data_IF_185263381339
#
_entry.id   IF_185263381339
#
_cell.length_a   1.000
_cell.length_b   1.000
_cell.length_c   1.000
_cell.angle_alpha   90.00
_cell.angle_beta   90.00
_cell.angle_gamma   90.00
#
_symmetry.space_group_name_H-M   'P 1'
#
loop_
_entity.id
_entity.type
_entity.pdbx_description
1 polymer ?
#
# COMPACT_ATOMS: atom_id res chain seq x y z
N UNK A 1 22.27 -1.41 -16.11
CA UNK A 1 22.06 -0.85 -14.87
C UNK A 1 20.14 -0.45 -14.49
N UNK A 2 19.61 0.10 -15.29
CA UNK A 2 18.15 0.01 -14.84
C UNK A 2 17.60 -1.41 -14.83
N UNK A 3 17.64 -2.37 -15.16
CA UNK A 3 17.31 -3.91 -14.77
C UNK A 3 17.72 -4.32 -13.46
N UNK A 4 18.40 -3.77 -13.21
CA UNK A 4 19.50 -4.40 -11.48
C UNK A 4 18.48 -3.12 -10.42
N UNK A 5 18.63 -1.99 -11.19
CA UNK A 5 17.62 -0.91 -10.11
C UNK A 5 16.42 -1.56 -9.52
N UNK A 6 15.58 -2.38 -11.32
CA UNK A 6 14.10 -2.26 -10.97
C UNK A 6 14.30 -3.56 -9.97
N UNK A 7 14.80 -4.71 -10.17
CA UNK A 7 14.63 -5.90 -9.79
C UNK A 7 15.42 -5.58 -8.08
N UNK A 8 15.86 -4.23 -7.96
CA UNK A 8 16.21 -4.07 -5.75
C UNK A 8 14.95 -3.66 -5.97
N UNK A 9 14.33 -2.16 -6.76
CA UNK A 9 13.33 -2.30 -6.55
C UNK A 9 11.95 -3.05 -6.20
N UNK A 10 11.75 -3.72 -6.91
CA UNK A 10 10.97 -4.84 -6.48
C UNK A 10 10.88 -5.77 -4.93
N UNK A 11 12.49 -6.01 -5.06
CA UNK A 11 12.49 -6.65 -3.88
C UNK A 11 12.52 -5.83 -2.20
N UNK A 12 12.60 -4.75 -2.79
CA UNK A 12 12.00 -3.70 -1.54
C UNK A 12 10.69 -3.46 -1.47
N UNK A 13 10.16 -3.82 -2.49
CA UNK A 13 8.02 -3.78 -2.63
C UNK A 13 8.09 -5.36 -1.45
N UNK A 14 8.40 -6.29 -2.12
CA UNK A 14 7.98 -7.74 -1.73
C UNK A 14 8.01 -7.47 -0.04
N UNK A 15 9.26 -6.95 0.53
CA UNK A 15 9.53 -6.98 1.44
C UNK A 15 8.67 -6.25 2.44
N UNK A 16 8.53 -4.95 1.74
CA UNK A 16 7.46 -4.42 2.26
C UNK A 16 6.18 -4.72 2.73
N UNK A 17 5.48 -5.38 1.47
CA UNK A 17 4.02 -6.20 1.31
C UNK A 17 4.59 -7.23 2.68
N UNK A 18 5.23 -8.21 2.82
CA UNK A 18 5.55 -9.45 3.46
C UNK A 18 5.55 -8.86 4.92
N UNK A 19 5.86 -7.64 5.14
CA UNK A 19 6.27 -6.68 6.53
C UNK A 19 4.94 -6.22 6.83
N UNK A 20 3.91 -6.59 6.35
CA UNK A 20 2.64 -5.42 6.63
C UNK A 20 1.62 -7.13 7.32
N UNK A 21 1.68 -7.24 8.93
CA UNK A 21 0.90 -7.90 9.34
C UNK A 21 -0.77 -7.46 9.33
N UNK A 22 -1.03 -8.22 8.43
CA UNK A 22 -2.40 -7.13 7.88
C UNK A 22 -3.58 -8.48 7.72
N UNK A 23 -4.91 -7.74 7.81
CA UNK A 23 -6.59 -7.97 7.13
C UNK A 23 -6.14 -8.09 6.34
N UNK A 24 -7.44 -9.14 5.39
CA UNK A 24 -7.38 -9.79 4.50
C UNK A 24 -7.60 -8.33 3.22
N UNK A 25 -7.93 -7.45 3.36
CA UNK A 25 -8.35 -5.78 2.99
C UNK A 25 -7.19 -5.64 2.30
N UNK A 26 -6.37 -5.54 3.42
CA UNK A 26 -4.66 -5.14 3.21
C UNK A 26 -3.89 -6.22 2.45
N UNK A 27 -3.77 -7.19 2.57
CA UNK A 27 -3.56 -7.92 1.73
C UNK A 27 -4.30 -7.71 0.33
N UNK A 28 -5.55 -7.48 0.13
CA UNK A 28 -6.13 -7.22 -1.25
C UNK A 28 -5.56 -6.24 -2.10
N UNK A 29 -5.38 -5.19 -0.85
CA UNK A 29 -4.76 -3.58 -1.53
C UNK A 29 -3.21 -3.77 -2.01
N UNK A 30 -2.85 -4.27 -0.97
CA UNK A 30 -1.26 -4.48 -1.09
C UNK A 30 -1.25 -5.09 -2.44
N UNK A 31 -1.39 -6.57 -2.82
CA UNK A 31 -1.53 -6.85 -3.78
C UNK A 31 -1.68 -6.34 -5.24
N UNK A 32 -2.91 -5.46 -4.87
CA UNK A 32 -3.15 -4.66 -6.27
C UNK A 32 -2.00 -3.92 -6.16
N UNK A 33 -1.59 -2.86 -5.64
CA UNK A 33 -0.47 -1.89 -5.54
C UNK A 33 0.66 -2.68 -6.13
N UNK A 34 1.18 -3.77 -5.70
CA UNK A 34 2.04 -4.73 -6.02
C UNK A 34 1.78 -5.00 -7.53
N UNK A 35 0.81 -5.33 -8.01
CA UNK A 35 0.52 -5.60 -9.65
C UNK A 35 0.92 -4.53 -10.38
N UNK A 36 0.04 -3.49 -10.31
CA UNK A 36 0.33 -1.99 -10.76
C UNK A 36 1.96 -1.98 -10.81
N UNK A 37 2.46 -2.16 -9.60
CA UNK A 37 4.29 -1.71 -9.71
C UNK A 37 4.81 -2.67 -10.78
N UNK A 38 4.34 -3.71 -10.89
CA UNK A 38 4.89 -4.68 -11.47
C UNK A 38 4.63 -4.69 -13.22
N UNK A 39 3.56 -4.23 -13.18
CA UNK A 39 3.01 -3.76 -14.54
C UNK A 39 3.86 -2.67 -15.15
N UNK A 40 3.91 -1.33 -14.35
CA UNK A 40 4.93 0.07 -14.46
C UNK A 40 6.40 -0.43 -14.85
N UNK A 41 6.92 -1.43 -13.68
CA UNK A 41 8.27 -2.11 -13.87
C UNK A 41 8.73 -2.26 -15.88
N UNK A 42 8.23 -2.96 -16.23
CA UNK A 42 7.98 -3.13 -17.44
C UNK A 42 8.16 -2.26 -18.86
N UNK A 43 7.34 -0.61 -18.43
CA UNK A 43 7.43 0.04 -19.06
C UNK A 43 8.09 1.50 -18.74
N UNK A 44 8.17 1.42 -17.11
CA UNK A 44 8.95 2.73 -16.71
C UNK A 44 10.21 2.49 -16.07
N UNK A 45 10.64 4.09 -15.97
CA UNK A 45 13.00 3.97 -15.10
C UNK A 45 12.20 3.60 -13.96
N UNK A 46 12.51 3.04 -12.65
CA UNK A 46 11.92 3.16 -11.02
C UNK A 46 11.76 4.70 -11.10
N UNK A 47 12.45 5.71 -11.23
CA UNK A 47 12.12 7.37 -10.71
C UNK A 47 11.07 7.72 -11.80
N UNK A 48 10.88 7.18 -12.87
CA UNK A 48 9.34 7.26 -14.04
C UNK A 48 8.24 7.17 -12.64
N UNK A 49 8.13 5.80 -12.22
CA UNK A 49 7.31 5.02 -11.40
C UNK A 49 7.29 6.04 -10.33
N UNK A 50 8.25 6.72 -9.77
CA UNK A 50 7.64 7.18 -8.39
C UNK A 50 7.17 8.88 -8.78
N UNK A 51 7.48 9.41 -10.12
CA UNK A 51 7.06 10.64 -10.64
C UNK A 51 5.35 10.26 -10.80
N UNK A 52 5.22 9.41 -11.17
CA UNK A 52 3.80 9.00 -11.71
C UNK A 52 2.64 8.78 -10.67
N UNK A 53 3.48 7.70 -9.32
CA UNK A 53 2.85 7.48 -8.39
C UNK A 53 2.58 9.32 -7.34
N UNK A 54 3.37 9.84 -7.26
CA UNK A 54 3.33 10.98 -6.50
C UNK A 54 2.19 12.24 -7.41
N UNK A 55 2.58 12.20 -8.47
CA UNK A 55 1.34 12.56 -9.56
C UNK A 55 -0.03 12.20 -9.35
N UNK A 56 -0.19 10.87 -9.22
CA UNK A 56 -1.33 10.65 -8.86
C UNK A 56 -1.85 10.92 -7.96
N UNK A 57 -1.31 10.65 -6.62
CA UNK A 57 -1.08 11.11 -5.17
C UNK A 57 -1.61 12.73 -5.31
N UNK A 58 -0.84 13.52 -5.69
CA UNK A 58 -1.19 14.88 -6.49
C UNK A 58 -2.75 15.26 -6.48
N UNK A 59 -2.94 15.06 -7.88
CA UNK A 59 -4.43 14.71 -8.55
C UNK A 59 -5.69 14.21 -8.04
N UNK A 60 -5.47 13.14 -7.11
CA UNK A 60 -6.52 12.90 -6.64
C UNK A 60 -6.18 12.17 -4.95
N UNK A 61 -6.16 13.09 -4.67
CA UNK A 61 -5.73 13.25 -2.50
C UNK A 61 -7.38 12.34 -1.87
N UNK A 62 -8.54 12.26 -2.57
CA UNK A 62 -9.73 11.51 -2.45
C UNK A 62 -9.33 10.40 -2.59
N UNK A 63 -9.08 9.87 -3.50
CA UNK A 63 -8.99 8.21 -4.00
C UNK A 63 -7.65 7.36 -3.18
N UNK A 64 -7.02 8.29 -2.38
CA UNK A 64 -5.88 8.06 -1.74
C UNK A 64 -6.27 7.51 0.05
N UNK A 65 -7.36 8.74 0.12
CA UNK A 65 -7.74 8.95 1.85
C UNK A 65 -8.65 7.85 1.72
N UNK A 66 -9.64 7.30 0.80
CA UNK A 66 -10.42 6.14 0.67
C UNK A 66 -9.41 4.86 1.20
N UNK A 67 -8.11 4.83 0.84
CA UNK A 67 -7.33 3.57 0.97
C UNK A 67 -7.42 3.67 2.70
N UNK A 68 -7.09 4.61 3.05
CA UNK A 68 -6.72 4.41 4.19
C UNK A 68 -8.31 4.93 5.39
N UNK A 69 -9.25 4.56 4.73
CA UNK A 69 -10.70 4.76 5.74
C UNK A 69 -10.98 3.31 6.14
N UNK A 70 -10.70 2.15 5.35
CA UNK A 70 -11.22 0.92 6.23
C UNK A 70 -10.13 0.19 6.97
N UNK A 71 -8.64 0.68 7.24
CA UNK A 71 -7.49 0.68 8.19
C UNK A 71 -8.09 1.58 9.28
N UNK A 72 -8.53 2.93 9.00
CA UNK A 72 -9.03 3.41 10.27
C UNK A 72 -10.21 2.62 10.65
N UNK A 73 -10.89 2.73 10.54
CA UNK A 73 -12.60 1.81 10.56
C UNK A 73 -11.88 0.60 11.67
N UNK A 74 -10.93 -0.43 10.92
CA UNK A 74 -10.71 -1.56 12.22
C UNK A 74 -9.79 -1.14 13.17
N UNK A 75 -9.45 0.07 13.05
CA UNK A 75 -8.36 0.35 14.55
C UNK A 75 -9.63 1.17 15.18
N UNK A 76 -10.23 1.82 14.72
CA UNK A 76 -11.84 2.50 15.71
C UNK A 76 -12.40 1.19 16.07
N UNK A 77 -13.22 0.35 15.65
CA UNK A 77 -13.73 -0.77 15.87
C UNK A 77 -12.92 -2.16 16.99
N UNK A 78 -11.71 -1.64 16.69
CA UNK A 78 -10.61 -2.69 17.60
C UNK A 78 -10.51 -1.82 18.92
N UNK A 79 -10.44 -0.54 18.66
CA UNK A 79 -10.63 0.19 20.16
C UNK A 79 -11.30 0.47 20.87
N UNK A 80 -13.26 0.43 19.70
CA UNK A 80 -14.30 0.44 20.70
C UNK A 80 -13.98 -0.69 21.46
N UNK A 81 -13.96 -1.93 20.94
CA UNK A 81 -14.15 -3.02 21.40
C UNK A 81 -13.47 -3.34 22.55
N UNK A 82 -12.17 -2.49 22.57
CA UNK A 82 -10.61 -2.76 23.96
C UNK A 82 -11.51 -2.19 24.71
N UNK A 83 -12.21 -1.02 24.96
CA UNK A 83 -12.94 -0.10 25.82
C UNK A 83 -13.93 -0.92 26.17
N UNK A 84 -14.96 -0.98 25.47
CA UNK A 84 -16.26 -1.49 26.09
C UNK A 84 -16.48 -2.82 26.92
N UNK A 85 -15.58 -4.27 26.15
CA UNK A 85 -15.32 -5.03 26.48
C UNK A 85 -14.67 -5.69 27.75
N UNK A 86 -13.87 -4.63 28.15
CA UNK A 86 -13.15 -4.50 29.63
C UNK A 86 -13.98 -3.98 30.79
N UNK A 87 -15.22 -3.42 30.83
CA UNK A 87 -16.06 -3.60 31.80
C UNK A 87 -16.90 -4.37 31.95
N UNK A 88 -16.23 -5.54 32.15
CA UNK A 88 -17.46 -6.65 32.38
C UNK A 88 -16.59 -7.66 32.80
#
# INVERSE_FOLDING_TARGET
MEFADSLIFLMLIILFVSSIKSNIFLLVVGSAIFLFFILNLFSFSPLEILTLVFNHLIFNPIGFLILFFPLIFDTFVRFLKKKFLKEK
#
